data_IF_647280258262
#
_entry.id   IF_647280258262
#
_cell.length_a   1.000
_cell.length_b   1.000
_cell.length_c   1.000
_cell.angle_alpha   90.00
_cell.angle_beta   90.00
_cell.angle_gamma   90.00
#
_symmetry.space_group_name_H-M   'P 1'
#
loop_
_entity.id
_entity.type
_entity.pdbx_description
1 polymer ?
#
# COMPACT_ATOMS: atom_id res chain seq x y z
N UNK A 1 16.98 -4.96 -29.30
CA UNK A 1 18.39 -5.60 -28.34
C UNK A 1 18.01 -6.71 -27.44
N UNK A 2 18.90 -8.16 -27.29
CA UNK A 2 18.87 -8.95 -26.71
C UNK A 2 20.42 -8.76 -25.51
N UNK A 3 19.65 -8.52 -24.24
CA UNK A 3 20.75 -8.09 -22.74
C UNK A 3 20.58 -9.57 -21.95
N UNK A 4 21.51 -10.22 -21.41
CA UNK A 4 21.53 -10.96 -20.28
C UNK A 4 21.75 -10.16 -19.57
N UNK A 5 21.12 -10.07 -17.91
CA UNK A 5 21.25 -9.35 -16.73
C UNK A 5 21.27 -10.89 -15.43
N UNK A 6 22.61 -10.23 -14.84
CA UNK A 6 22.36 -11.16 -13.61
C UNK A 6 21.41 -10.51 -13.03
N UNK A 7 20.67 -10.81 -12.15
CA UNK A 7 19.52 -10.81 -11.39
C UNK A 7 19.38 -11.56 -10.03
N UNK A 8 19.19 -11.20 -8.86
CA UNK A 8 19.05 -11.64 -7.88
C UNK A 8 17.23 -12.77 -7.82
N UNK A 9 17.38 -14.09 -8.25
CA UNK A 9 16.10 -15.06 -8.25
C UNK A 9 15.01 -14.39 -7.22
N UNK A 10 14.96 -13.61 -6.03
CA UNK A 10 13.63 -13.02 -5.52
C UNK A 10 13.03 -11.80 -6.16
N UNK A 11 13.88 -11.43 -7.17
CA UNK A 11 13.47 -10.09 -8.06
C UNK A 11 12.92 -10.97 -8.90
N UNK A 12 13.99 -11.98 -9.73
CA UNK A 12 13.44 -12.22 -10.74
C UNK A 12 11.81 -13.08 -10.79
N UNK A 13 11.27 -14.04 -9.69
CA UNK A 13 10.47 -14.45 -8.91
C UNK A 13 9.23 -13.37 -8.98
N UNK A 14 9.63 -12.22 -8.54
CA UNK A 14 8.90 -11.01 -8.18
C UNK A 14 8.21 -10.53 -9.64
N UNK A 15 9.19 -10.31 -10.63
CA UNK A 15 8.63 -9.94 -11.98
C UNK A 15 7.79 -10.90 -13.23
N UNK A 16 8.49 -12.29 -12.63
CA UNK A 16 7.42 -13.40 -13.09
C UNK A 16 5.71 -13.31 -12.51
N UNK A 17 5.83 -12.83 -11.11
CA UNK A 17 4.45 -12.88 -10.53
C UNK A 17 3.61 -11.75 -11.16
N UNK A 18 4.26 -10.42 -10.78
CA UNK A 18 3.42 -9.60 -11.61
C UNK A 18 3.18 -9.72 -13.14
N UNK A 19 3.74 -10.36 -13.90
CA UNK A 19 3.44 -10.55 -15.85
C UNK A 19 2.53 -11.53 -15.41
N UNK A 20 2.47 -12.26 -14.71
CA UNK A 20 1.52 -13.35 -14.67
C UNK A 20 -0.08 -12.58 -14.18
N UNK A 21 0.26 -12.60 -12.97
CA UNK A 21 -0.88 -11.50 -12.41
C UNK A 21 -1.50 -10.11 -13.38
N UNK A 22 -0.64 -9.46 -14.07
CA UNK A 22 -1.23 -8.94 -15.14
C UNK A 22 -1.34 -9.03 -16.69
N UNK A 23 -1.10 -10.43 -16.46
CA UNK A 23 -1.55 -10.90 -17.81
C UNK A 23 -0.90 -10.78 -19.01
N UNK A 24 0.68 -10.08 -18.76
CA UNK A 24 1.84 -9.13 -19.65
C UNK A 24 2.21 -10.30 -19.82
N UNK A 25 3.39 -10.21 -21.23
CA UNK A 25 4.58 -10.18 -21.32
C UNK A 25 5.66 -10.09 -20.18
N UNK A 26 6.40 -10.64 -20.15
CA UNK A 26 7.54 -10.25 -19.26
C UNK A 26 8.35 -9.42 -19.48
N UNK A 27 8.79 -9.69 -20.71
CA UNK A 27 9.63 -8.42 -21.64
C UNK A 27 8.90 -6.93 -21.46
N UNK A 28 7.88 -7.13 -21.24
CA UNK A 28 7.41 -5.46 -21.21
C UNK A 28 6.88 -4.92 -20.02
N UNK A 29 6.74 -5.90 -18.94
CA UNK A 29 6.69 -5.58 -17.80
C UNK A 29 8.60 -5.20 -17.37
N UNK A 30 9.16 -6.11 -17.65
CA UNK A 30 10.83 -5.56 -17.58
C UNK A 30 10.97 -4.25 -18.08
N UNK A 31 10.62 -3.66 -19.20
CA UNK A 31 10.90 -2.67 -20.13
C UNK A 31 10.12 -1.31 -19.08
N UNK A 32 9.02 -2.07 -18.74
CA UNK A 32 8.33 -0.80 -17.65
C UNK A 32 8.94 -0.86 -16.50
N UNK A 33 9.65 -1.45 -15.74
CA UNK A 33 10.08 -1.30 -14.55
C UNK A 33 11.64 -0.46 -14.71
N UNK A 34 12.00 -0.67 -15.87
CA UNK A 34 13.38 -0.16 -16.14
C UNK A 34 13.12 1.44 -16.47
N UNK A 35 11.96 1.19 -17.04
CA UNK A 35 11.48 3.13 -17.21
C UNK A 35 11.31 3.37 -16.54
N UNK A 36 10.57 3.26 -15.56
CA UNK A 36 9.75 3.66 -14.10
C UNK A 36 11.16 4.03 -13.14
N UNK A 37 11.89 2.58 -13.17
CA UNK A 37 13.02 3.03 -12.21
C UNK A 37 14.38 4.23 -12.77
N UNK A 38 14.26 4.56 -13.97
CA UNK A 38 15.21 5.44 -14.99
C UNK A 38 14.42 7.06 -14.85
N UNK A 39 12.92 7.00 -15.01
CA UNK A 39 12.23 8.11 -14.89
C UNK A 39 12.46 8.97 -13.41
N UNK A 40 12.58 7.88 -12.29
CA UNK A 40 12.75 8.38 -10.81
C UNK A 40 14.42 8.84 -11.09
N UNK A 41 14.03 10.24 -10.91
CA UNK A 41 15.62 11.15 -10.90
C UNK A 41 15.49 11.10 -9.36
N UNK A 42 16.75 10.78 -8.96
CA UNK A 42 17.36 11.28 -7.87
C UNK A 42 17.37 12.10 -6.86
N UNK A 43 16.34 12.91 -7.56
CA UNK A 43 15.97 13.99 -6.48
C UNK A 43 15.65 13.47 -5.19
N UNK A 44 16.79 12.94 -3.97
CA UNK A 44 16.61 12.48 -2.71
C UNK A 44 15.26 13.10 -2.70
N UNK A 45 13.88 12.26 -2.19
CA UNK A 45 12.34 12.83 -2.72
C UNK A 45 12.14 13.70 -1.47
N UNK A 46 12.07 15.25 -2.00
CA UNK A 46 12.20 16.40 -0.83
C UNK A 46 11.34 15.63 0.35
N UNK A 47 11.82 15.81 1.84
CA UNK A 47 11.00 15.20 2.74
C UNK A 47 9.72 15.84 2.68
N UNK A 48 9.03 15.50 3.02
CA UNK A 48 7.63 15.97 2.58
C UNK A 48 7.49 17.29 3.50
N UNK A 49 7.49 18.15 3.38
CA UNK A 49 7.03 19.25 3.97
C UNK A 49 6.06 19.07 4.40
N UNK A 50 5.07 19.44 5.88
CA UNK A 50 3.71 19.63 5.62
C UNK A 50 3.24 20.44 5.22
N UNK A 51 2.47 20.18 4.14
CA UNK A 51 1.60 20.94 3.37
C UNK A 51 0.97 21.22 4.31
N UNK A 52 -0.03 22.75 4.65
CA UNK A 52 -0.85 22.89 5.78
C UNK A 52 -1.76 23.52 4.83
N UNK A 53 -2.71 22.12 4.91
CA UNK A 53 -4.02 22.02 4.15
C UNK A 53 -5.31 22.62 5.14
N UNK A 54 -6.04 23.64 4.66
CA UNK A 54 -7.14 24.22 5.55
C UNK A 54 -8.03 23.09 5.40
N UNK A 55 -8.25 21.95 6.39
CA UNK A 55 -9.19 21.39 6.61
C UNK A 55 -10.76 21.54 7.28
N UNK A 56 -11.86 21.21 6.48
CA UNK A 56 -13.07 22.06 7.26
C UNK A 56 -12.89 21.22 8.70
N UNK A 57 -13.70 22.28 9.82
CA UNK A 57 -13.61 21.85 10.69
C UNK A 57 -15.15 21.27 11.22
N UNK A 58 -15.12 19.94 11.45
CA UNK A 58 -16.38 19.55 11.44
C UNK A 58 -16.70 19.84 13.51
N UNK A 59 -17.29 20.67 13.54
CA UNK A 59 -17.75 21.23 14.92
C UNK A 59 -19.28 19.54 15.91
N UNK A 60 -18.54 19.67 16.74
CA UNK A 60 -19.16 18.08 17.26
C UNK A 60 -19.76 18.88 18.19
N UNK A 61 -21.08 17.89 18.55
CA UNK A 61 -22.22 18.69 20.08
C UNK A 61 -21.44 18.64 21.11
N UNK A 62 -20.57 18.07 21.72
CA UNK A 62 -19.76 18.46 22.42
C UNK A 62 -18.55 17.89 22.54
N UNK A 63 -17.92 18.20 23.63
CA UNK A 63 -16.08 17.29 24.01
C UNK A 63 -16.80 15.82 24.06
N UNK A 64 -15.72 15.40 23.64
CA UNK A 64 -16.16 13.28 24.39
C UNK A 64 -15.39 13.34 24.98
N UNK A 65 -16.15 12.71 26.42
CA UNK A 65 -16.08 12.10 27.32
C UNK A 65 -14.70 11.19 27.37
N UNK A 66 -13.94 10.65 28.54
CA UNK A 66 -12.86 10.03 28.26
C UNK A 66 -13.02 8.52 27.52
N UNK A 67 -14.25 8.30 28.03
CA UNK A 67 -14.57 6.97 27.07
C UNK A 67 -15.56 6.97 25.70
N UNK A 68 -15.44 7.98 25.28
CA UNK A 68 -15.78 8.58 24.03
C UNK A 68 -14.81 8.97 23.09
N UNK A 69 -13.69 9.55 23.57
CA UNK A 69 -12.50 9.93 22.51
C UNK A 69 -12.24 8.72 21.80
N UNK A 70 -12.00 9.75 20.15
CA UNK A 70 -11.29 8.43 19.38
C UNK A 70 -9.58 8.79 20.01
N UNK A 71 -9.15 7.85 20.62
CA UNK A 71 -7.74 8.11 20.79
C UNK A 71 -6.92 7.39 19.48
N UNK A 72 -5.98 7.50 19.30
CA UNK A 72 -4.86 6.47 18.45
C UNK A 72 -5.21 5.08 18.44
N UNK A 73 -5.13 4.76 19.94
CA UNK A 73 -5.20 3.47 20.98
C UNK A 73 -6.67 2.94 20.29
N UNK A 74 -7.48 3.41 20.34
CA UNK A 74 -8.95 3.14 20.41
C UNK A 74 -9.45 2.81 18.83
N UNK A 75 -8.69 3.57 17.91
CA UNK A 75 -8.89 3.92 16.60
C UNK A 75 -8.37 2.14 16.19
N UNK A 76 -6.29 2.03 16.28
CA UNK A 76 -6.19 1.06 16.26
C UNK A 76 -6.63 -0.26 16.73
N UNK A 77 -7.37 -0.59 17.93
CA UNK A 77 -8.24 -1.50 18.43
C UNK A 77 -9.32 -1.80 17.42
N UNK A 78 -10.00 -0.96 17.51
CA UNK A 78 -11.35 -1.28 16.86
C UNK A 78 -11.15 -1.60 15.24
N UNK A 79 -9.72 -0.97 14.35
CA UNK A 79 -9.08 -1.55 12.91
C UNK A 79 -8.82 -3.07 13.23
N UNK A 80 -8.38 -3.43 14.58
CA UNK A 80 -8.17 -4.86 14.30
C UNK A 80 -9.21 -5.71 14.92
N UNK A 81 -9.73 -5.50 15.39
CA UNK A 81 -11.49 -6.48 15.65
C UNK A 81 -11.72 -6.08 14.70
N UNK A 82 -11.80 -5.32 13.29
CA UNK A 82 -12.44 -5.36 12.43
C UNK A 82 -11.65 -6.36 11.24
N UNK A 83 -10.37 -6.64 11.44
CA UNK A 83 -9.50 -7.07 10.58
C UNK A 83 -9.63 -9.01 10.89
N UNK A 84 -9.79 -9.30 12.17
CA UNK A 84 -10.43 -10.44 12.62
C UNK A 84 -11.66 -10.52 12.29
N UNK A 85 -12.99 -9.88 12.23
CA UNK A 85 -14.59 -9.83 11.65
C UNK A 85 -13.93 -10.44 10.39
N UNK A 86 -13.22 -9.96 9.33
CA UNK A 86 -13.21 -10.26 7.64
C UNK A 86 -12.90 -11.55 7.97
N UNK A 87 -11.77 -11.93 8.73
CA UNK A 87 -11.25 -13.34 8.45
C UNK A 87 -12.28 -14.97 9.16
N UNK A 88 -12.76 -14.34 10.39
CA UNK A 88 -14.12 -15.29 11.02
C UNK A 88 -15.48 -15.67 9.84
N UNK A 89 -15.29 -14.52 9.09
CA UNK A 89 -16.43 -14.57 8.32
C UNK A 89 -15.67 -15.27 6.59
N UNK A 90 -15.09 -15.39 6.34
CA UNK A 90 -14.07 -15.56 5.27
C UNK A 90 -13.83 -17.53 5.26
N UNK A 91 -13.55 -17.79 6.30
CA UNK A 91 -14.01 -19.48 6.36
C UNK A 91 -15.59 -20.29 6.54
N UNK A 92 -16.72 -19.09 6.37
CA UNK A 92 -18.14 -20.02 6.42
C UNK A 92 -18.60 -20.00 5.10
N UNK A 93 -17.55 -19.44 3.95
CA UNK A 93 -17.67 -20.13 2.56
C UNK A 93 -17.59 -21.04 2.13
N UNK A 94 -16.79 -22.03 2.79
CA UNK A 94 -16.49 -23.39 2.41
C UNK A 94 -17.40 -24.85 2.96
N UNK A 95 -18.11 -24.43 3.39
CA UNK A 95 -19.27 -25.72 3.37
C UNK A 95 -20.46 -26.08 2.70
#
# INVERSE_FOLDING_TARGET
MKTTLDLPDELMRAIKVRAAQQGRKMKDVVTELLRSGLSQTHSGAPIPTPRRVQLPLVHCGGAATREQEMTPERVAAALLDQEAQWWSGHDDAAL
#
